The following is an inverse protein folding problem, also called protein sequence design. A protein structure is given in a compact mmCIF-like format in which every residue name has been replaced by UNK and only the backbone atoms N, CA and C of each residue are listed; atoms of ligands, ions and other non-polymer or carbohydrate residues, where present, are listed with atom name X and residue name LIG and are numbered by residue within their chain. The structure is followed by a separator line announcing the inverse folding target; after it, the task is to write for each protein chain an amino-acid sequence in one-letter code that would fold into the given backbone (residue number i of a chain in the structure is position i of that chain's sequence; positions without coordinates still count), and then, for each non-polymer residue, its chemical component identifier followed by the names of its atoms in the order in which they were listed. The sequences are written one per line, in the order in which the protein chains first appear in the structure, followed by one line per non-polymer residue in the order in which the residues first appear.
data_IF_531300392543
#
_entry.id   IF_531300392543
#
_cell.length_a   1.000
_cell.length_b   1.000
_cell.length_c   1.000
_cell.angle_alpha   90.00
_cell.angle_beta   90.00
_cell.angle_gamma   90.00
#
_symmetry.space_group_name_H-M   'P 1'
#
loop_
_entity.id
_entity.type
_entity.pdbx_description
1 polymer ?
#
# COMPACT_ATOMS: atom_id res chain seq x y z
N UNK A 1 19.40 -25.54 -52.30
CA UNK A 1 19.39 -25.68 -50.60
C UNK A 1 20.03 -24.38 -49.78
N UNK A 2 18.91 -23.49 -50.00
CA UNK A 2 18.75 -21.77 -49.23
C UNK A 2 18.58 -22.52 -47.64
N UNK A 3 19.40 -22.39 -47.18
CA UNK A 3 19.01 -23.05 -45.10
C UNK A 3 18.00 -21.15 -44.55
N UNK A 4 16.92 -21.34 -44.34
CA UNK A 4 16.17 -20.40 -43.73
C UNK A 4 16.76 -19.43 -42.30
N UNK A 5 17.55 -18.52 -42.31
CA UNK A 5 17.70 -18.76 -41.07
C UNK A 5 16.70 -18.25 -40.42
N UNK A 6 15.80 -18.22 -39.53
CA UNK A 6 14.70 -17.81 -38.86
C UNK A 6 15.84 -16.91 -37.49
N UNK A 7 16.02 -15.63 -37.47
CA UNK A 7 16.50 -14.92 -36.74
C UNK A 7 15.19 -14.45 -35.42
N UNK A 8 15.27 -15.21 -34.63
CA UNK A 8 14.14 -14.91 -33.45
C UNK A 8 14.93 -13.74 -32.61
N UNK A 9 14.28 -12.80 -32.68
CA UNK A 9 14.66 -11.33 -32.09
C UNK A 9 14.43 -11.92 -30.99
N UNK A 10 14.53 -12.47 -29.78
CA UNK A 10 14.27 -12.13 -28.43
C UNK A 10 14.57 -10.68 -28.24
N UNK A 11 13.64 -9.78 -28.52
CA UNK A 11 13.65 -8.72 -27.52
C UNK A 11 13.42 -8.98 -26.01
N UNK A 12 14.87 -8.67 -25.56
CA UNK A 12 14.63 -8.52 -23.88
C UNK A 12 13.98 -7.07 -23.72
N UNK A 13 12.67 -7.26 -23.38
CA UNK A 13 11.95 -6.03 -22.48
C UNK A 13 12.38 -6.21 -21.74
N UNK A 14 13.58 -5.43 -21.71
CA UNK A 14 13.94 -4.43 -20.08
C UNK A 14 13.11 -3.30 -19.36
N UNK A 15 12.24 -4.44 -18.61
CA UNK A 15 11.06 -3.75 -17.86
C UNK A 15 11.94 -2.42 -17.03
N UNK A 16 12.46 -1.58 -17.34
CA UNK A 16 12.61 -0.34 -16.78
C UNK A 16 11.06 -0.27 -15.59
N UNK A 17 11.50 -0.69 -14.34
CA UNK A 17 10.38 -0.27 -13.70
C UNK A 17 10.89 1.35 -13.30
N UNK A 18 10.10 1.77 -13.78
CA UNK A 18 10.05 3.36 -13.52
C UNK A 18 9.34 3.09 -12.07
N UNK A 19 9.98 3.37 -11.20
CA UNK A 19 9.95 3.53 -9.54
C UNK A 19 8.32 4.51 -9.57
N UNK A 20 6.96 3.49 -9.66
CA UNK A 20 6.38 4.44 -9.36
C UNK A 20 6.41 4.75 -7.59
N UNK A 21 6.78 6.34 -7.81
CA UNK A 21 6.96 7.16 -6.68
C UNK A 21 5.40 6.53 -6.19
N UNK A 22 4.94 5.53 -5.49
CA UNK A 22 3.62 5.52 -4.67
C UNK A 22 4.11 7.27 -3.78
N UNK A 23 3.08 8.42 -4.22
CA UNK A 23 3.20 9.21 -3.67
C UNK A 23 2.84 9.23 -2.24
N UNK A 24 3.91 9.03 -1.09
CA UNK A 24 3.17 8.84 0.48
C UNK A 24 2.33 10.01 0.42
N UNK A 25 1.27 9.94 0.55
CA UNK A 25 0.12 10.73 1.03
C UNK A 25 -0.03 11.27 2.50
N UNK A 26 0.93 12.08 2.84
CA UNK A 26 0.33 12.54 4.06
C UNK A 26 -0.18 11.66 5.19
N UNK A 27 0.83 10.76 5.63
CA UNK A 27 0.88 10.28 7.24
C UNK A 27 0.44 11.55 8.31
N UNK A 28 1.01 12.21 7.56
CA UNK A 28 1.00 13.32 8.97
C UNK A 28 -0.40 13.75 9.21
N UNK A 29 -1.68 13.96 8.74
CA UNK A 29 -2.38 14.31 9.29
C UNK A 29 -3.01 13.24 10.20
N UNK A 30 -3.24 11.73 10.12
CA UNK A 30 -3.34 10.67 10.92
C UNK A 30 -2.50 10.74 12.13
N UNK A 31 -1.97 11.73 12.45
CA UNK A 31 -1.17 11.11 14.47
C UNK A 31 -1.86 12.68 14.68
N UNK A 32 -2.22 13.53 14.34
CA UNK A 32 -2.57 14.88 15.04
C UNK A 32 -4.56 14.46 14.75
N UNK A 33 -4.83 13.69 13.86
CA UNK A 33 -6.39 13.88 13.93
C UNK A 33 -6.76 12.47 14.98
N UNK A 34 -5.69 11.29 15.13
CA UNK A 34 -5.96 10.48 16.34
C UNK A 34 -5.69 11.16 17.51
N UNK A 35 -5.24 11.95 17.84
CA UNK A 35 -5.04 12.65 18.76
C UNK A 35 -6.16 13.32 19.22
N UNK A 36 -6.78 14.62 18.27
CA UNK A 36 -8.08 14.71 18.42
C UNK A 36 -9.37 13.67 18.51
N UNK A 37 -9.23 13.04 17.91
CA UNK A 37 -10.62 12.19 17.95
C UNK A 37 -10.36 11.04 19.31
N UNK A 38 -9.05 11.43 20.33
CA UNK A 38 -9.24 10.85 21.30
C UNK A 38 -10.06 11.30 22.43
N UNK A 39 -10.24 13.07 22.50
CA UNK A 39 -10.64 14.09 23.33
C UNK A 39 -11.50 13.90 22.59
N UNK A 40 -12.73 13.28 21.76
CA UNK A 40 -13.93 13.73 21.06
C UNK A 40 -14.47 12.40 21.45
N UNK A 41 -14.47 11.50 22.18
CA UNK A 41 -15.16 9.87 22.26
C UNK A 41 -15.79 10.25 23.66
N UNK A 42 -15.87 11.33 24.03
CA UNK A 42 -16.52 10.92 25.25
C UNK A 42 -18.22 11.32 25.77
N UNK A 43 -18.48 11.11 24.41
CA UNK A 43 -20.05 11.70 24.18
C UNK A 43 -20.98 10.94 23.16
N UNK A 44 -20.64 10.41 22.19
CA UNK A 44 -21.33 9.81 20.93
C UNK A 44 -22.00 8.17 21.58
N UNK A 45 -22.60 7.56 21.75
CA UNK A 45 -23.25 6.48 21.64
C UNK A 45 -23.50 6.10 20.02
N UNK A 46 -22.85 5.28 19.15
CA UNK A 46 -22.72 5.02 18.44
C UNK A 46 -23.75 3.59 18.40
N UNK A 47 -24.77 3.68 17.45
CA UNK A 47 -25.62 1.67 17.45
C UNK A 47 -24.70 0.69 16.63
N UNK A 48 -24.62 0.55 17.63
CA UNK A 48 -23.68 -0.62 17.17
C UNK A 48 -24.22 -1.84 16.46
N UNK A 49 -23.96 -2.13 14.83
CA UNK A 49 -23.68 -3.48 14.43
C UNK A 49 -23.05 -4.61 15.73
N UNK A 50 -23.58 -5.47 15.53
CA UNK A 50 -23.29 -6.43 16.89
C UNK A 50 -21.71 -7.34 16.77
N UNK A 51 -20.79 -6.65 16.67
CA UNK A 51 -19.24 -6.65 17.06
C UNK A 51 -19.23 -6.44 18.34
N UNK A 52 -18.80 -7.04 19.70
CA UNK A 52 -18.34 -6.87 20.68
C UNK A 52 -17.56 -5.46 20.87
N UNK A 53 -18.06 -4.66 21.67
CA UNK A 53 -17.27 -3.16 21.30
C UNK A 53 -16.56 -3.11 22.60
N UNK A 54 -15.18 -2.93 21.92
CA UNK A 54 -13.99 -3.25 23.01
C UNK A 54 -13.95 -2.31 23.76
N UNK A 55 -13.50 -2.43 25.42
CA UNK A 55 -13.08 -1.77 25.76
C UNK A 55 -11.37 -1.10 25.88
N UNK A 56 -11.28 0.09 25.27
CA UNK A 56 -9.93 0.63 25.41
C UNK A 56 -9.83 1.41 26.64
N UNK A 57 -8.53 1.37 27.10
CA UNK A 57 -7.95 2.27 28.15
C UNK A 57 -8.04 3.77 27.60
N UNK A 58 -8.16 4.66 28.66
CA UNK A 58 -7.77 6.36 28.10
C UNK A 58 -6.53 6.33 28.42
N UNK A 59 -6.06 7.31 27.32
CA UNK A 59 -4.84 7.95 27.49
C UNK A 59 -5.06 8.75 28.00
N UNK A 60 -3.45 9.21 29.20
CA UNK A 60 -3.68 9.89 30.61
C UNK A 60 -2.85 11.67 29.57
N UNK A 61 -3.55 12.52 30.23
CA UNK A 61 -2.88 13.86 29.76
C UNK A 61 -1.60 13.55 29.82
N UNK A 62 -0.95 13.57 31.32
CA UNK A 62 0.69 13.65 31.37
C UNK A 62 1.80 12.56 30.10
N UNK A 63 1.11 11.62 29.81
CA UNK A 63 1.47 10.37 28.77
C UNK A 63 1.75 11.53 27.53
N UNK A 64 0.13 12.05 27.30
CA UNK A 64 -0.07 12.82 26.01
C UNK A 64 0.80 13.81 26.07
N UNK A 65 1.09 14.57 27.15
CA UNK A 65 1.87 15.87 27.17
C UNK A 65 3.94 15.50 26.67
N UNK A 66 3.73 13.90 27.40
CA UNK A 66 5.39 14.01 27.24
C UNK A 66 5.39 13.35 25.69
N UNK A 67 4.63 12.67 25.25
CA UNK A 67 4.55 12.36 23.75
C UNK A 67 4.74 13.52 22.60
N UNK A 68 3.49 15.03 22.94
CA UNK A 68 3.58 15.96 22.46
C UNK A 68 4.85 16.79 22.08
N UNK A 69 5.82 16.54 23.58
CA UNK A 69 6.82 17.44 23.83
C UNK A 69 8.43 17.02 22.31
N UNK A 70 8.05 15.45 22.26
CA UNK A 70 8.90 14.58 21.46
C UNK A 70 8.67 14.96 19.79
N UNK A 71 7.52 14.86 19.82
CA UNK A 71 7.28 15.44 18.45
C UNK A 71 7.41 17.05 18.13
N UNK A 72 7.19 17.59 19.00
CA UNK A 72 7.37 18.57 18.62
C UNK A 72 9.26 19.43 18.52
N UNK A 73 9.89 18.48 19.40
CA UNK A 73 11.23 18.24 19.08
C UNK A 73 11.69 18.01 17.23
N UNK A 74 11.39 16.63 17.51
CA UNK A 74 11.25 16.10 15.84
C UNK A 74 10.75 17.33 14.87
N UNK A 75 9.33 18.07 14.80
CA UNK A 75 8.98 18.39 13.66
C UNK A 75 9.52 19.80 13.89
N UNK A 76 9.10 20.62 14.93
CA UNK A 76 9.64 22.06 14.64
C UNK A 76 11.18 22.74 14.69
N UNK A 77 11.81 21.83 15.82
CA UNK A 77 13.24 21.96 16.24
C UNK A 77 13.72 21.16 15.01
N UNK A 78 14.07 20.28 14.57
CA UNK A 78 14.20 19.12 13.32
C UNK A 78 15.68 18.13 14.47
N UNK A 79 15.20 18.36 16.21
CA UNK A 79 16.37 17.40 16.69
C UNK A 79 15.62 16.15 17.24
N UNK A 80 16.24 15.25 16.01
CA UNK A 80 16.01 13.71 16.23
C UNK A 80 16.12 13.40 16.85
N UNK A 81 17.26 13.38 17.86
CA UNK A 81 18.04 12.62 19.02
C UNK A 81 17.48 13.14 19.94
N UNK A 82 16.73 14.46 20.44
CA UNK A 82 16.69 15.32 21.56
C UNK A 82 14.51 14.61 21.73
N UNK A 83 14.31 14.13 20.53
CA UNK A 83 12.78 13.16 20.02
C UNK A 83 13.20 12.18 20.56
N UNK A 84 13.93 11.28 20.18
CA UNK A 84 14.38 9.95 20.46
C UNK A 84 14.73 9.83 22.05
N UNK A 85 15.47 10.43 22.75
CA UNK A 85 15.97 10.48 23.83
C UNK A 85 14.75 10.82 25.34
N UNK A 86 13.66 12.00 24.32
CA UNK A 86 12.41 12.09 25.85
C UNK A 86 11.38 10.71 25.27
N UNK A 87 11.39 9.86 24.29
CA UNK A 87 10.44 8.81 23.92
C UNK A 87 11.29 7.95 24.84
N UNK A 88 12.29 8.10 24.97
CA UNK A 88 13.19 6.49 25.58
C UNK A 88 12.66 6.81 27.21
N UNK A 89 12.77 8.17 27.75
CA UNK A 89 12.62 8.87 28.91
C UNK A 89 11.09 8.22 29.58
N UNK A 90 10.06 8.48 28.24
CA UNK A 90 8.85 7.41 28.63
C UNK A 90 8.87 6.04 28.18
N UNK A 91 9.66 5.46 27.89
CA UNK A 91 9.42 4.21 27.78
C UNK A 91 10.05 3.46 29.02
N UNK A 92 11.39 4.03 29.41
CA UNK A 92 11.54 3.70 30.55
C UNK A 92 10.09 3.69 31.57
N UNK A 93 9.55 4.34 31.45
CA UNK A 93 8.19 4.26 32.98
C UNK A 93 6.98 3.35 31.80
N UNK A 94 7.34 3.14 31.21
CA UNK A 94 6.24 2.29 30.61
C UNK A 94 5.81 0.84 31.45
N UNK A 95 6.48 0.68 32.14
CA UNK A 95 5.70 -0.28 33.12
C UNK A 95 4.37 -0.05 34.00
N UNK A 96 4.33 1.34 33.87
CA UNK A 96 3.20 1.96 34.60
C UNK A 96 2.16 2.15 33.62
N UNK A 97 1.96 2.21 32.24
CA UNK A 97 1.40 2.45 31.38
C UNK A 97 0.49 1.41 30.61
N UNK A 98 -0.42 1.74 30.82
CA UNK A 98 -1.63 0.87 29.65
C UNK A 98 -1.16 0.43 28.10
N UNK A 99 -2.57 -0.37 28.00
CA UNK A 99 -1.86 -0.91 26.31
C UNK A 99 -1.73 0.37 25.26
N UNK A 100 -2.85 0.99 25.23
CA UNK A 100 -2.87 2.28 24.62
C UNK A 100 -1.77 3.37 24.63
N UNK A 101 -1.72 3.39 26.00
CA UNK A 101 -0.39 4.86 25.85
C UNK A 101 0.63 3.86 25.42
N UNK A 102 1.01 3.00 25.45
CA UNK A 102 2.02 2.28 25.28
C UNK A 102 2.20 1.82 23.34
N UNK A 103 1.34 1.84 22.71
CA UNK A 103 0.91 1.62 21.76
C UNK A 103 1.25 3.17 20.68
N UNK A 104 0.57 4.45 21.64
CA UNK A 104 0.67 5.52 21.26
C UNK A 104 2.53 6.18 21.19
N UNK A 105 3.09 5.40 22.44
CA UNK A 105 4.69 5.88 22.17
C UNK A 105 5.33 5.22 21.20
N UNK A 106 4.66 4.16 20.63
CA UNK A 106 5.44 3.14 19.31
C UNK A 106 5.13 3.47 18.54
N UNK A 107 4.34 4.40 18.39
CA UNK A 107 3.37 4.82 17.37
C UNK A 107 4.14 6.39 17.01
N UNK A 108 4.78 7.06 18.13
CA UNK A 108 5.38 8.34 17.96
C UNK A 108 6.55 7.86 17.63
N UNK A 109 7.47 6.84 18.27
CA UNK A 109 8.86 6.18 17.57
C UNK A 109 8.91 5.32 16.09
N UNK A 110 7.83 5.23 15.74
CA UNK A 110 7.29 4.99 14.40
C UNK A 110 7.76 6.26 12.93
N UNK A 111 6.52 7.23 13.45
CA UNK A 111 6.89 8.47 12.88
C UNK A 111 8.03 8.92 12.88
N UNK A 112 8.62 9.53 14.01
CA UNK A 112 9.91 9.90 14.24
C UNK A 112 11.28 9.06 13.06
N UNK A 113 10.72 7.88 13.30
CA UNK A 113 12.14 6.77 12.77
C UNK A 113 11.73 6.82 11.08
N UNK A 114 10.38 7.27 10.72
CA UNK A 114 9.71 6.91 9.02
C UNK A 114 10.43 8.32 8.58
N UNK A 115 10.28 9.12 9.11
CA UNK A 115 10.61 10.72 9.28
C UNK A 115 12.01 10.87 8.55
N UNK A 116 13.05 10.09 9.53
CA UNK A 116 14.28 10.01 9.65
C UNK A 116 14.68 8.88 8.34
N UNK A 117 14.08 8.29 8.00
CA UNK A 117 14.16 7.43 6.76
C UNK A 117 15.19 6.21 7.65
N UNK A 118 14.89 5.83 9.01
CA UNK A 118 14.99 4.52 9.58
C UNK A 118 14.02 3.95 9.87
N UNK A 119 13.88 2.90 8.45
CA UNK A 119 12.40 2.11 8.05
C UNK A 119 12.70 0.74 8.52
N UNK A 120 13.80 0.70 9.44
CA UNK A 120 13.99 -0.58 9.88
C UNK A 120 13.64 -0.46 11.19
N UNK A 121 13.59 0.81 11.93
CA UNK A 121 13.30 1.24 13.64
C UNK A 121 12.15 1.24 13.35
N UNK A 122 11.36 2.22 12.33
CA UNK A 122 9.86 2.13 12.14
C UNK A 122 9.23 1.61 11.98
N UNK A 123 9.61 -0.05 11.11
CA UNK A 123 8.65 -1.32 11.02
C UNK A 123 8.61 -2.04 12.32
N UNK A 124 9.86 -1.78 13.28
CA UNK A 124 9.85 -2.15 14.63
C UNK A 124 8.86 -1.82 15.60
N UNK A 125 9.28 -0.73 15.37
CA UNK A 125 7.93 0.43 16.27
C UNK A 125 6.78 0.23 16.14
N UNK A 126 6.00 -0.03 14.72
CA UNK A 126 4.99 0.03 14.22
C UNK A 126 4.49 -1.25 14.48
N UNK A 127 4.86 -2.14 14.26
CA UNK A 127 5.19 -3.91 14.73
C UNK A 127 4.42 -3.66 16.14
N UNK A 128 5.35 -3.09 17.27
CA UNK A 128 4.76 -2.79 18.61
C UNK A 128 3.36 -2.44 18.77
N UNK A 129 3.37 -1.48 18.08
CA UNK A 129 1.93 -0.95 18.45
C UNK A 129 0.65 -1.70 18.24
N UNK A 130 1.00 -2.81 17.21
CA UNK A 130 -0.32 -3.71 16.86
C UNK A 130 -0.05 -4.92 17.67
N UNK A 131 0.87 -5.06 18.17
CA UNK A 131 1.07 -6.08 19.80
C UNK A 131 0.57 -5.86 20.70
N UNK A 132 0.41 -4.33 21.14
CA UNK A 132 -0.47 -3.94 22.45
C UNK A 132 -1.75 -3.64 22.22
N UNK A 133 -2.20 -4.80 23.14
CA UNK A 133 -4.13 -4.87 23.18
C UNK A 133 -4.76 -4.96 24.55
N UNK A 134 -6.02 -4.04 24.88
CA UNK A 134 -6.60 -3.58 23.54
C UNK A 134 -6.06 -2.31 23.33
N UNK A 135 -6.24 -1.78 22.34
CA UNK A 135 -6.16 -0.57 21.17
C UNK A 135 -7.49 -0.37 20.27
N UNK A 136 -7.55 1.18 19.98
CA UNK A 136 -8.66 1.29 19.12
C UNK A 136 -8.55 0.44 18.31
N UNK A 137 -9.42 -0.13 17.41
CA UNK A 137 -10.22 -0.93 16.30
C UNK A 137 -9.53 0.35 14.79
N UNK A 138 -9.81 1.41 14.68
CA UNK A 138 -9.67 2.16 13.91
C UNK A 138 -7.88 2.35 14.09
N UNK A 139 -7.08 2.78 15.20
CA UNK A 139 -6.19 3.25 15.52
C UNK A 139 -5.40 1.57 14.87
N UNK A 140 -5.41 0.36 15.10
CA UNK A 140 -4.84 -0.77 14.74
C UNK A 140 -5.27 -1.22 13.71
N UNK A 141 -6.60 -0.83 12.76
CA UNK A 141 -6.15 -0.62 11.21
C UNK A 141 -5.48 0.14 10.58
N UNK A 142 -5.54 1.81 10.79
CA UNK A 142 -4.80 2.44 10.58
C UNK A 142 -3.05 2.27 10.38
N UNK A 143 -2.31 1.46 11.23
CA UNK A 143 -0.99 1.05 11.73
C UNK A 143 -0.96 0.11 10.88
N UNK A 144 -1.98 -1.04 10.52
CA UNK A 144 -1.59 -2.36 9.91
C UNK A 144 -1.48 -1.93 8.68
N UNK A 145 -2.01 -0.39 8.03
CA UNK A 145 -2.36 -0.62 6.74
C UNK A 145 -0.97 0.46 6.26
N UNK A 146 -0.30 1.38 7.49
CA UNK A 146 0.87 1.43 7.26
C UNK A 146 2.18 0.83 7.52
N UNK A 147 2.38 -0.29 8.22
CA UNK A 147 3.12 -1.70 8.23
C UNK A 147 3.04 -2.42 6.66
N UNK A 148 2.09 -2.90 6.19
CA UNK A 148 1.57 -3.15 4.83
C UNK A 148 2.39 -2.20 3.85
N UNK A 149 2.72 -0.76 3.56
CA UNK A 149 2.88 0.01 2.98
C UNK A 149 4.51 0.19 3.19
N UNK A 150 4.87 -0.03 3.91
CA UNK A 150 6.33 -0.08 4.25
C UNK A 150 6.75 -1.08 4.32
N UNK A 151 6.53 -2.33 4.82
CA UNK A 151 6.89 -3.66 4.42
C UNK A 151 6.87 -3.73 2.73
N UNK A 152 6.04 -3.65 1.69
CA UNK A 152 6.00 -3.51 0.22
C UNK A 152 6.92 -2.82 0.01
N UNK A 153 7.41 -1.44 0.70
CA UNK A 153 8.14 -0.58 0.19
C UNK A 153 10.08 -1.20 0.36
N UNK A 154 9.59 -1.91 1.75
CA UNK A 154 11.41 -1.87 2.09
C UNK A 154 11.00 -4.13 1.29
N UNK A 155 10.23 -4.31 0.54
CA UNK A 155 10.57 -5.87 -0.27
C UNK A 155 10.23 -7.25 0.76
N UNK A 156 9.39 -6.88 1.62
CA UNK A 156 9.44 -7.76 2.03
C UNK A 156 7.44 -8.36 2.24
N UNK A 157 7.32 -8.46 1.34
CA UNK A 157 5.91 -8.95 0.82
C UNK A 157 5.31 -9.98 1.40
N UNK A 158 5.95 -10.74 2.05
CA UNK A 158 4.94 -12.18 2.92
C UNK A 158 4.32 -10.82 4.33
N UNK A 159 5.27 -10.23 4.91
CA UNK A 159 4.53 -9.65 6.20
C UNK A 159 3.59 -8.38 5.42
N UNK A 160 3.80 -7.36 4.01
CA UNK A 160 2.51 -6.90 3.45
C UNK A 160 1.19 -7.82 3.36
N UNK A 161 1.43 -9.09 2.69
CA UNK A 161 0.38 -9.59 2.81
C UNK A 161 -0.08 -10.18 4.49
N UNK A 162 0.44 -10.37 5.17
CA UNK A 162 -0.14 -10.76 6.38
C UNK A 162 -0.76 -9.43 7.13
N UNK A 163 0.20 -8.21 6.98
CA UNK A 163 -0.57 -7.20 8.05
C UNK A 163 -1.62 -6.54 6.99
N UNK A 164 -2.13 -6.92 5.91
CA UNK A 164 -3.10 -7.20 4.95
C UNK A 164 -4.40 -7.62 5.29
N UNK A 165 -3.92 -8.88 5.73
CA UNK A 165 -4.96 -10.06 5.54
C UNK A 165 -5.51 -9.69 7.18
N UNK A 166 -4.66 -9.38 8.17
CA UNK A 166 -4.91 -8.46 9.85
C UNK A 166 -6.24 -7.90 9.43
N UNK A 167 -5.58 -6.42 8.81
CA UNK A 167 -6.50 -5.50 8.38
C UNK A 167 -7.86 -6.00 8.13
N UNK A 168 -8.07 -6.63 6.87
CA UNK A 168 -8.88 -7.13 6.60
C UNK A 168 -10.12 -7.77 7.54
N UNK A 169 -9.05 -8.50 8.08
CA UNK A 169 -9.90 -9.70 9.81
C UNK A 169 -10.48 -8.62 10.52
N UNK A 170 -10.09 -6.80 10.91
CA UNK A 170 -10.71 -6.19 11.57
C UNK A 170 -12.12 -5.16 10.31
N UNK A 171 -12.31 -5.47 9.15
CA UNK A 171 -13.03 -4.12 8.30
C UNK A 171 -13.97 -5.24 8.38
N UNK A 172 -15.37 -4.61 8.20
CA UNK A 172 -16.68 -4.98 8.30
C UNK A 172 -16.88 -4.93 6.95
N UNK A 173 -16.41 -3.51 6.05
CA UNK A 173 -16.88 -2.99 5.40
C UNK A 173 -16.28 -3.89 3.84
N UNK A 174 -16.35 -3.42 2.42
CA UNK A 174 -16.20 -3.62 1.40
C UNK A 174 -13.95 -3.48 2.03
N UNK A 175 -13.32 -4.14 0.88
CA UNK A 175 -11.77 -4.18 0.96
C UNK A 175 -11.53 -2.99 0.10
N UNK A 176 -11.01 -1.13 0.77
CA UNK A 176 -10.28 -0.30 -0.39
C UNK A 176 -10.22 -1.08 -1.41
N UNK A 177 -9.98 0.22 -2.57
CA UNK A 177 -9.17 -0.03 -3.65
C UNK A 177 -7.47 -0.15 -3.14
N UNK A 178 -7.46 0.96 -2.85
CA UNK A 178 -5.72 1.10 -2.14
C UNK A 178 -5.27 -0.30 -1.34
N UNK A 179 -5.92 -1.52 -1.16
CA UNK A 179 -5.50 -1.98 -0.43
C UNK A 179 -5.54 -3.07 -1.27
N UNK A 180 -5.99 -3.39 -2.22
CA UNK A 180 -6.23 -4.70 -3.72
C UNK A 180 -5.12 -4.43 -4.30
N UNK A 181 -4.84 -3.32 -4.35
CA UNK A 181 -3.96 -2.52 -5.22
C UNK A 181 -2.42 -3.02 -4.80
N UNK A 182 -1.68 -2.75 -3.29
CA UNK A 182 -1.24 -3.05 -2.35
C UNK A 182 -0.38 -4.50 -2.72
N UNK A 183 -2.01 -5.31 -2.16
CA UNK A 183 -2.27 -6.84 -1.94
C UNK A 183 -1.55 -7.54 -3.58
N UNK A 184 -1.86 -7.00 -4.62
CA UNK A 184 -2.04 -6.90 -5.95
C UNK A 184 -0.21 -7.06 -6.60
N UNK A 185 0.58 -6.33 -5.92
CA UNK A 185 1.36 -5.73 -5.88
C UNK A 185 2.76 -6.88 -4.93
N UNK A 186 2.15 -7.28 -3.55
CA UNK A 186 2.76 -8.26 -2.92
C UNK A 186 2.63 -8.92 -3.47
N UNK A 187 1.71 -9.77 -3.73
CA UNK A 187 1.98 -11.39 -4.96
C UNK A 187 2.24 -11.09 -5.63
N UNK A 188 2.35 -10.25 -6.56
CA UNK A 188 2.99 -10.59 -7.90
C UNK A 188 4.71 -10.70 -7.43
N UNK A 189 5.31 -9.27 -6.96
CA UNK A 189 6.29 -9.78 -6.58
C UNK A 189 6.83 -10.89 -6.13
N UNK A 190 6.06 -11.44 -4.69
CA UNK A 190 6.08 -12.82 -4.60
C UNK A 190 5.95 -14.18 -5.37
N UNK A 191 6.17 -13.51 -6.88
CA UNK A 191 5.81 -14.75 -7.72
C UNK A 191 4.46 -15.30 -7.83
N UNK A 192 3.20 -14.83 -6.90
CA UNK A 192 1.82 -15.57 -6.88
C UNK A 192 1.08 -14.84 -7.39
N UNK A 193 1.21 -15.05 -9.02
CA UNK A 193 0.47 -13.96 -10.12
C UNK A 193 -0.94 -14.37 -9.94
N UNK A 194 -1.71 -15.89 -9.99
CA UNK A 194 -2.61 -15.98 -9.51
C UNK A 194 -3.94 -14.92 -8.94
N UNK A 195 -3.26 -14.95 -7.55
CA UNK A 195 -3.56 -14.30 -6.34
C UNK A 195 -3.58 -12.77 -6.87
N UNK A 196 -1.86 -12.20 -7.80
CA UNK A 196 -2.23 -10.82 -7.82
C UNK A 196 -3.09 -10.71 -9.37
N UNK A 197 -3.52 -11.24 -10.25
CA UNK A 197 -4.51 -11.44 -10.79
C UNK A 197 -6.04 -11.21 -10.56
N UNK A 198 -6.46 -11.78 -9.14
CA UNK A 198 -7.77 -11.38 -8.93
C UNK A 198 -7.54 -10.38 -8.30
N UNK A 199 -6.46 -9.99 -7.03
CA UNK A 199 -6.65 -8.18 -6.67
C UNK A 199 -6.57 -7.30 -7.51
N UNK A 200 -5.95 -7.54 -8.38
CA UNK A 200 -5.37 -6.04 -9.30
C UNK A 200 -6.88 -5.97 -10.35
N UNK A 201 -7.78 -7.33 -10.59
CA UNK A 201 -8.80 -7.19 -11.73
C UNK A 201 -9.81 -6.56 -11.02
N UNK A 202 -10.24 -6.90 -9.93
CA UNK A 202 -11.11 -6.49 -8.61
C UNK A 202 -10.86 -4.92 -8.01
N UNK A 203 -9.93 -4.32 -8.03
CA UNK A 203 -9.54 -2.88 -8.03
C UNK A 203 -9.57 -2.04 -9.21
N UNK A 204 -9.19 -2.56 -10.46
CA UNK A 204 -9.78 -2.10 -11.29
C UNK A 204 -11.29 -1.67 -11.76
N UNK A 205 -12.13 -3.44 -11.34
CA UNK A 205 -13.03 -3.40 -11.87
C UNK A 205 -14.07 -2.54 -10.74
N UNK A 206 -13.67 -2.42 -9.35
CA UNK A 206 -14.19 -1.46 -8.58
C UNK A 206 -14.29 0.48 -8.72
N UNK A 207 -13.35 0.47 -9.37
CA UNK A 207 -13.00 1.86 -9.29
C UNK A 207 -13.94 2.39 -10.98
N UNK A 208 -13.89 1.41 -11.96
CA UNK A 208 -14.62 0.89 -13.35
C UNK A 208 -15.73 1.60 -12.67
N UNK A 209 -16.22 0.53 -11.83
CA UNK A 209 -17.97 0.61 -11.38
C UNK A 209 -18.26 2.10 -11.14
N UNK A 210 -17.25 2.62 -9.82
CA UNK A 210 -17.77 3.80 -9.43
C UNK A 210 -17.47 5.08 -10.43
N UNK A 211 -17.34 4.55 -11.77
CA UNK A 211 -16.96 5.47 -12.98
C UNK A 211 -15.64 6.60 -12.94
N UNK A 212 -14.85 6.10 -12.30
CA UNK A 212 -13.10 6.56 -12.64
C UNK A 212 -12.47 5.71 -13.24
N UNK A 213 -11.80 6.73 -13.78
CA UNK A 213 -10.18 5.98 -14.46
C UNK A 213 -9.44 5.41 -14.14
N UNK A 214 -9.20 3.99 -14.19
CA UNK A 214 -7.90 3.37 -13.18
C UNK A 214 -6.36 3.87 -13.59
N UNK A 215 -5.83 4.09 -12.47
CA UNK A 215 -4.49 4.37 -12.86
C UNK A 215 -3.66 3.82 -13.60
N UNK A 216 -2.65 4.37 -14.39
CA UNK A 216 -1.97 3.95 -15.67
C UNK A 216 -1.26 3.02 -14.86
N UNK A 217 -0.65 2.81 -13.97
CA UNK A 217 0.35 2.10 -12.97
C UNK A 217 -0.48 0.70 -12.54
N UNK A 218 -1.87 0.78 -12.45
CA UNK A 218 -2.63 -0.53 -12.00
C UNK A 218 -2.73 -1.53 -13.62
N UNK A 219 -3.14 -0.70 -14.31
CA UNK A 219 -3.25 -1.52 -15.77
C UNK A 219 -1.76 -2.17 -16.10
N UNK A 220 -0.65 -1.31 -15.94
CA UNK A 220 0.70 -2.36 -16.32
C UNK A 220 0.66 -2.41 -15.82
N UNK A 221 1.08 -3.19 -14.39
CA UNK A 221 0.57 -3.65 -13.36
C UNK A 221 -0.40 -5.09 -13.63
N UNK A 222 -1.58 -4.83 -14.04
CA UNK A 222 -2.32 -5.94 -14.32
C UNK A 222 -1.88 -6.60 -16.12
N UNK A 223 -1.45 -6.08 -16.47
CA UNK A 223 -0.94 -7.02 -17.96
C UNK A 223 0.23 -6.90 -18.01
N UNK A 224 1.18 -6.99 -16.94
CA UNK A 224 2.44 -7.80 -16.65
C UNK A 224 2.04 -8.79 -15.75
N UNK A 225 1.16 -9.10 -15.04
CA UNK A 225 0.73 -10.28 -14.42
C UNK A 225 -0.26 -11.15 -14.99
N UNK A 226 -1.06 -10.45 -16.30
CA UNK A 226 -1.73 -11.67 -17.15
C UNK A 226 -0.45 -12.35 -17.95
N UNK A 227 0.66 -11.31 -18.41
CA UNK A 227 2.20 -12.13 -19.32
C UNK A 227 2.51 -12.72 -18.12
N UNK A 228 2.60 -12.85 -17.45
CA UNK A 228 3.52 -13.89 -16.44
C UNK A 228 2.46 -15.47 -16.34
N UNK A 229 1.36 -15.35 -16.55
CA UNK A 229 0.78 -16.18 -16.60
C UNK A 229 0.10 -16.58 -17.92
N UNK A 230 0.39 -16.08 -18.94
CA UNK A 230 0.99 -16.67 -20.72
C UNK A 230 -0.92 -16.71 -20.83
N UNK A 231 -1.18 -15.77 -20.37
CA UNK A 231 -2.75 -15.16 -20.86
C UNK A 231 -2.90 -14.32 -22.33
N UNK A 232 -2.09 -14.50 -22.78
CA UNK A 232 -2.27 -13.51 -24.42
C UNK A 232 -3.51 -12.74 -24.55
N UNK A 233 -4.07 -12.91 -24.74
CA UNK A 233 -5.71 -12.09 -25.22
C UNK A 233 -5.82 -11.28 -23.69
N UNK A 234 -5.59 -11.54 -22.31
CA UNK A 234 -6.16 -10.77 -21.87
C UNK A 234 -5.02 -9.56 -21.47
N UNK A 235 -3.83 -10.16 -22.14
CA UNK A 235 -2.87 -8.88 -22.17
C UNK A 235 -3.46 -7.84 -23.54
N UNK A 236 -4.10 -8.71 -24.36
CA UNK A 236 -4.25 -7.76 -25.61
C UNK A 236 -5.78 -7.16 -25.36
N UNK A 237 -6.20 -7.27 -23.90
CA UNK A 237 -7.64 -6.28 -23.45
C UNK A 237 -7.35 -5.80 -23.01
N UNK A 238 -6.72 -5.34 -22.01
CA UNK A 238 -5.44 -4.70 -20.78
C UNK A 238 -5.28 -3.38 -21.97
N UNK A 239 -3.87 -3.72 -22.96
CA UNK A 239 -3.59 -2.47 -24.16
C UNK A 239 -4.47 -2.21 -24.80
N UNK A 240 -5.15 -2.50 -25.09
CA UNK A 240 -6.98 -1.85 -25.70
C UNK A 240 -7.16 -1.04 -25.00
N UNK A 241 -7.38 -1.44 -23.29
CA UNK A 241 -7.90 -0.59 -22.29
C UNK A 241 -7.00 0.87 -22.57
N UNK A 242 -5.51 0.53 -22.28
CA UNK A 242 -5.07 1.30 -22.40
C UNK A 242 -4.42 2.50 -23.16
N UNK A 243 -4.33 1.63 -24.99
CA UNK A 243 -4.58 3.26 -25.75
C UNK A 243 -5.76 4.07 -25.60
N UNK A 244 -7.35 3.52 -25.33
CA UNK A 244 -8.28 4.11 -25.18
C UNK A 244 -8.31 5.13 -23.82
N UNK A 245 -7.81 5.11 -23.23
CA UNK A 245 -7.36 6.08 -22.08
C UNK A 245 -6.45 6.70 -22.06
N UNK A 246 -5.34 6.18 -22.02
CA UNK A 246 -4.01 7.08 -22.61
C UNK A 246 -3.41 8.11 -23.56
N UNK A 247 -4.14 6.88 -24.83
CA UNK A 247 -3.37 7.48 -26.39
C UNK A 247 -2.17 7.58 -26.45
N UNK A 248 -1.09 6.86 -25.87
CA UNK A 248 0.34 6.85 -25.15
C UNK A 248 0.91 5.97 -26.73
N UNK A 249 1.80 6.23 -27.67
CA UNK A 249 2.40 5.71 -28.56
C UNK A 249 3.17 4.48 -28.04
N UNK A 250 3.72 4.16 -27.12
CA UNK A 250 4.58 3.59 -26.25
C UNK A 250 2.87 1.86 -26.31
N UNK A 251 1.76 2.33 -26.14
CA UNK A 251 0.93 1.18 -25.67
C UNK A 251 0.37 0.67 -27.29
N UNK A 252 0.38 1.78 -28.48
CA UNK A 252 -0.16 0.94 -29.72
C UNK A 252 0.93 0.33 -30.30
N UNK A 253 2.35 0.93 -29.91
CA UNK A 253 3.41 -0.14 -30.34
C UNK A 253 3.48 -1.85 -29.64
N UNK A 254 3.10 -1.87 -28.12
CA UNK A 254 3.17 -3.13 -27.25
C UNK A 254 1.57 -4.03 -28.33
N UNK A 255 0.15 -3.21 -28.46
CA UNK A 255 -0.66 -3.93 -28.77
C UNK A 255 -0.43 -4.14 -30.23
N UNK A 256 -0.05 -3.83 -31.11
CA UNK A 256 0.66 -3.88 -32.70
C UNK A 256 1.57 -5.57 -32.38
N UNK A 257 2.76 -5.00 -31.71
CA UNK A 257 3.16 -6.36 -31.29
C UNK A 257 2.53 -8.05 -31.06
N UNK A 258 1.50 -7.19 -29.75
CA UNK A 258 0.39 -8.62 -29.35
C UNK A 258 -0.25 -9.12 -30.19
N UNK A 259 -0.85 -8.14 -31.20
CA UNK A 259 -1.95 -8.89 -32.66
C UNK A 259 -0.59 -9.84 -33.25
N UNK A 260 0.63 -9.28 -33.29
CA UNK A 260 1.59 -10.41 -34.12
C UNK A 260 1.44 -11.41 -33.16
N UNK A 261 1.60 -11.31 -32.09
CA UNK A 261 1.73 -13.15 -31.16
C UNK A 261 0.72 -13.60 -31.20
N UNK A 262 -0.37 -13.14 -31.48
CA UNK A 262 -1.54 -13.71 -31.70
C UNK A 262 -2.19 -14.51 -33.13
N UNK A 263 -0.84 -14.38 -34.16
CA UNK A 263 -1.31 -14.51 -35.48
C UNK A 263 -2.34 -13.19 -36.13
N UNK A 264 -2.65 -12.24 -35.61
CA UNK A 264 -3.82 -11.37 -36.36
C UNK A 264 -3.09 -10.17 -37.41
N UNK A 265 -2.66 -10.32 -38.50
CA UNK A 265 -1.79 -9.81 -38.97
C UNK A 265 -2.18 -8.72 -39.32
N UNK A 266 -3.28 -8.70 -39.90
CA UNK A 266 -4.53 -7.65 -40.10
C UNK A 266 -4.65 -6.51 -39.25
N UNK A 267 -4.90 -6.89 -38.09
CA UNK A 267 -5.02 -5.74 -36.63
C UNK A 267 -3.15 -4.94 -36.65
N UNK A 268 -2.67 -5.77 -36.41
CA UNK A 268 -1.31 -5.91 -36.48
C UNK A 268 -0.77 -4.49 -37.59
N UNK A 269 -1.39 -5.17 -38.73
CA UNK A 269 -0.59 -3.87 -40.03
C UNK A 269 -1.13 -2.72 -40.07
N UNK A 270 -3.20 -2.74 -39.43
CA UNK A 270 -3.97 -1.56 -39.34
C UNK A 270 -3.41 -0.61 -37.99
N UNK A 271 -2.72 -1.40 -37.16
CA UNK A 271 -2.38 -0.30 -35.84
C UNK A 271 -1.03 0.35 -36.65
N UNK A 272 0.00 0.06 -37.29
CA UNK A 272 0.88 0.09 -37.37
C UNK A 272 0.75 1.17 -38.79
N UNK A 273 0.16 1.23 -39.10
CA UNK A 273 -0.43 2.94 -40.57
C UNK A 273 -1.17 3.45 -39.45
N UNK A 274 -1.57 3.82 -38.56
CA UNK A 274 -2.04 4.78 -38.20
C UNK A 274 -1.69 5.21 -36.79
N UNK A 275 -0.33 4.79 -36.23
CA UNK A 275 0.81 5.04 -35.14
C UNK A 275 1.78 5.67 -35.42
#
# INVERSE_FOLDING_TARGET
MMRKQTNTLLSALAFAFASATVSVPTMFIASNAIAQEAEQQDGQEIKASDKQTRRVPTLRGKVYEQLARAQTAADEAGDVEEAISILKEVEDKSHSMNAYEKAMMYNFFGFIYYNNEDYAKALESFAKVVEQQPIPEKFEMTTLFSLAQLNLMQGNYDDTITYLERWESLNAGPVPVKNKVIKAQAYYQNKQYEQASTWISEAVADHEAEGMIPDEGWLILQRAIFYELKQPEKVKDVLIKMVKLFDEPKYWIQLAGMYGELGEERKQLAIMETA
#
